data_IF_739822635973
#
_entry.id   IF_739822635973
#
_cell.length_a   1.000
_cell.length_b   1.000
_cell.length_c   1.000
_cell.angle_alpha   90.00
_cell.angle_beta   90.00
_cell.angle_gamma   90.00
#
_symmetry.space_group_name_H-M   'P 1'
#
loop_
_entity.id
_entity.type
_entity.pdbx_description
1 polymer ?
#
# COMPACT_ATOMS: atom_id res chain seq x y z
N UNK A 1 -13.78 19.24 6.94
CA UNK A 1 -15.09 19.11 6.74
C UNK A 1 -16.21 20.58 6.62
N UNK A 2 -16.96 21.15 5.51
CA UNK A 2 -17.33 22.76 6.25
C UNK A 2 -19.03 22.28 5.61
N UNK A 3 -19.51 23.20 6.00
CA UNK A 3 -20.71 23.04 5.54
C UNK A 3 -21.30 24.95 5.06
N UNK A 4 -21.85 24.90 3.56
CA UNK A 4 -22.13 26.37 3.05
C UNK A 4 -23.58 26.13 2.05
N UNK A 5 -24.00 26.70 1.99
CA UNK A 5 -25.60 26.88 1.84
C UNK A 5 -26.36 25.61 1.68
N UNK A 6 -26.34 25.29 2.98
CA UNK A 6 -27.00 23.77 3.61
C UNK A 6 -26.54 22.67 2.56
N UNK A 7 -25.31 22.66 2.08
CA UNK A 7 -24.64 21.65 1.53
C UNK A 7 -22.86 21.38 2.32
N UNK A 8 -22.85 20.21 2.34
CA UNK A 8 -21.62 19.93 3.21
C UNK A 8 -20.11 19.51 1.70
N UNK A 9 -19.66 20.59 2.40
CA UNK A 9 -18.39 20.65 1.40
C UNK A 9 -16.97 20.13 2.03
N UNK A 10 -16.59 19.09 1.09
CA UNK A 10 -14.93 18.46 1.39
C UNK A 10 -13.93 19.40 1.02
N UNK A 11 -13.63 20.09 1.72
CA UNK A 11 -12.30 20.99 1.88
C UNK A 11 -11.11 19.91 2.15
N UNK A 12 -10.35 19.80 1.52
CA UNK A 12 -8.96 19.53 1.39
C UNK A 12 -7.95 20.53 1.49
N UNK A 13 -7.12 19.85 1.89
CA UNK A 13 -5.99 20.85 2.49
C UNK A 13 -6.52 21.91 4.02
N UNK A 14 -7.37 21.43 4.42
CA UNK A 14 -7.69 22.18 5.80
C UNK A 14 -7.58 21.61 7.21
N UNK A 15 -6.90 22.10 8.04
CA UNK A 15 -7.08 21.37 9.45
C UNK A 15 -8.46 21.92 10.12
N UNK A 16 -8.95 21.20 10.88
CA UNK A 16 -10.33 21.14 11.93
C UNK A 16 -9.81 22.01 12.82
N UNK A 17 -10.84 23.31 12.55
CA UNK A 17 -10.76 24.89 13.30
C UNK A 17 -10.09 26.08 12.32
N UNK A 18 -10.07 25.55 11.70
CA UNK A 18 -9.79 26.73 10.54
C UNK A 18 -10.49 27.30 9.79
N UNK A 19 -10.22 28.77 9.63
CA UNK A 19 -11.05 29.74 8.91
C UNK A 19 -10.08 30.22 7.42
N UNK A 20 -10.48 29.33 6.14
CA UNK A 20 -9.78 29.15 4.93
C UNK A 20 -10.87 29.81 3.98
N UNK A 21 -10.16 30.53 3.09
CA UNK A 21 -11.02 30.67 1.79
C UNK A 21 -10.80 29.24 0.60
N UNK A 22 -11.31 28.38 0.07
CA UNK A 22 -11.31 27.61 -0.82
C UNK A 22 -12.12 27.31 -1.91
N UNK A 23 -11.42 27.10 -2.81
CA UNK A 23 -12.02 26.92 -4.14
C UNK A 23 -12.31 25.93 -4.44
N UNK A 24 -13.66 26.10 -5.01
CA UNK A 24 -14.38 24.38 -5.59
C UNK A 24 -13.97 23.88 -6.53
N UNK A 25 -12.94 22.50 -6.53
CA UNK A 25 -12.52 21.56 -7.68
C UNK A 25 -13.26 20.51 -8.22
N UNK A 26 -14.63 20.73 -7.44
CA UNK A 26 -15.80 19.59 -8.06
C UNK A 26 -17.47 19.92 -7.06
N UNK A 27 -17.86 20.40 -8.38
CA UNK A 27 -19.82 20.98 -7.43
C UNK A 27 -20.53 21.17 -9.22
N UNK A 28 -21.70 21.72 -8.40
CA UNK A 28 -22.63 21.96 -9.68
C UNK A 28 -24.07 22.11 -8.51
N UNK A 29 -24.79 22.74 -9.01
CA UNK A 29 -26.38 23.10 -8.18
C UNK A 29 -27.01 21.73 -7.64
N UNK A 30 -26.88 20.34 -8.43
CA UNK A 30 -27.81 19.60 -8.06
C UNK A 30 -27.28 18.62 -7.29
N UNK A 31 -25.69 19.17 -7.17
CA UNK A 31 -24.39 17.96 -6.55
C UNK A 31 -25.14 18.22 -4.67
N UNK A 32 -25.57 16.44 -4.24
CA UNK A 32 -25.12 16.52 -3.04
C UNK A 32 -24.45 17.26 -1.72
N UNK A 33 -23.39 16.97 -2.48
CA UNK A 33 -21.65 17.86 -1.50
C UNK A 33 -20.72 18.11 -2.64
N UNK A 34 -20.34 19.25 -2.22
CA UNK A 34 -19.10 19.89 -2.99
C UNK A 34 -17.72 19.63 -2.52
N UNK A 35 -16.69 19.79 -3.13
CA UNK A 35 -15.41 19.65 -2.91
C UNK A 35 -14.53 21.15 -3.46
N UNK A 36 -13.46 21.00 -2.51
CA UNK A 36 -12.66 22.60 -2.44
C UNK A 36 -11.53 22.10 -2.40
N UNK A 37 -10.38 23.04 -2.71
CA UNK A 37 -9.14 22.86 -2.18
C UNK A 37 -9.21 24.69 -1.43
N UNK A 38 -8.21 24.61 -0.70
CA UNK A 38 -7.96 25.73 0.45
C UNK A 38 -6.72 26.40 -0.25
N UNK A 39 -7.11 27.80 -0.42
CA UNK A 39 -6.72 28.92 -1.48
C UNK A 39 -5.86 29.94 -0.41
N UNK A 40 -6.60 30.04 0.50
CA UNK A 40 -5.83 30.56 1.51
C UNK A 40 -5.79 30.67 3.05
N UNK A 41 -5.33 30.96 3.51
CA UNK A 41 -5.36 30.21 5.33
C UNK A 41 -5.72 31.60 6.45
N UNK A 42 -6.68 31.88 6.65
CA UNK A 42 -7.45 33.11 7.25
C UNK A 42 -6.85 33.09 8.58
N UNK A 43 -7.26 32.13 9.21
CA UNK A 43 -6.99 31.74 10.63
C UNK A 43 -6.41 30.46 10.64
N UNK A 44 -4.98 30.28 10.85
CA UNK A 44 -4.57 28.82 10.71
C UNK A 44 -4.49 28.33 12.25
N UNK A 45 -4.43 27.18 12.12
CA UNK A 45 -4.30 26.24 13.15
C UNK A 45 -3.34 26.25 13.76
N UNK A 46 -3.15 25.74 15.13
CA UNK A 46 -1.45 25.89 15.68
C UNK A 46 -1.27 24.84 15.48
N UNK A 47 -1.52 23.52 14.63
CA UNK A 47 -1.11 21.99 14.08
C UNK A 47 -0.63 22.18 12.66
N UNK A 48 -0.95 23.66 12.52
CA UNK A 48 -0.80 24.00 10.86
C UNK A 48 1.04 24.68 10.43
N UNK A 49 1.53 23.79 9.85
CA UNK A 49 3.12 23.70 9.05
C UNK A 49 2.99 24.44 7.62
N UNK A 50 4.37 25.08 7.05
CA UNK A 50 4.49 25.17 6.04
C UNK A 50 4.84 23.35 5.51
N UNK A 51 3.78 23.88 4.49
CA UNK A 51 3.82 22.13 3.31
C UNK A 51 5.40 21.73 3.05
N UNK A 52 5.48 20.17 3.21
CA UNK A 52 6.69 19.26 3.22
C UNK A 52 7.00 19.49 1.83
N UNK A 53 6.48 19.96 0.85
CA UNK A 53 6.21 19.33 -0.72
C UNK A 53 5.72 20.66 -1.57
N UNK A 54 6.64 21.54 -1.94
CA UNK A 54 6.45 22.25 -2.96
C UNK A 54 4.96 22.43 -3.78
N UNK A 55 5.38 21.36 -4.11
CA UNK A 55 4.38 20.66 -5.50
C UNK A 55 3.23 20.21 -5.05
N UNK A 56 3.37 19.65 -3.72
CA UNK A 56 1.75 19.23 -3.17
C UNK A 56 0.98 20.35 -2.09
N UNK A 57 1.90 21.92 -2.13
CA UNK A 57 1.13 22.82 -1.54
C UNK A 57 -0.23 23.21 -2.25
N UNK A 58 -1.24 23.18 -1.76
CA UNK A 58 -2.27 23.46 -2.05
C UNK A 58 -2.49 25.02 -2.33
N UNK A 59 -1.77 25.80 -1.47
CA UNK A 59 -1.57 27.10 -1.35
C UNK A 59 -0.83 27.65 -2.61
N UNK A 60 0.28 27.26 -2.82
CA UNK A 60 1.54 27.12 -3.66
C UNK A 60 0.68 26.95 -5.49
N UNK A 61 0.18 25.61 -5.39
CA UNK A 61 -0.84 25.48 -6.40
C UNK A 61 -1.60 26.55 -7.30
N UNK A 62 -2.35 26.89 -5.94
CA UNK A 62 -3.31 28.04 -6.79
C UNK A 62 -2.56 29.47 -6.96
N UNK A 63 -1.35 29.91 -6.52
CA UNK A 63 -0.50 31.10 -6.61
C UNK A 63 -0.24 30.59 -7.88
N UNK A 64 -0.03 29.39 -8.80
CA UNK A 64 0.90 28.92 -10.23
C UNK A 64 -0.57 28.59 -11.20
N UNK A 65 -1.90 28.62 -10.93
CA UNK A 65 -2.64 28.37 -11.42
C UNK A 65 -3.44 26.75 -11.89
N UNK A 66 -2.84 26.12 -10.62
CA UNK A 66 -2.80 24.73 -10.68
C UNK A 66 -3.27 23.84 -9.35
N UNK A 67 -3.62 22.93 -10.02
CA UNK A 67 -3.62 21.68 -8.70
C UNK A 67 -2.37 21.19 -8.31
N UNK A 68 -2.59 20.94 -6.81
CA UNK A 68 -1.35 20.61 -5.33
C UNK A 68 -1.24 18.76 -6.58
N UNK A 69 0.30 18.40 -6.69
CA UNK A 69 0.14 17.03 -6.73
C UNK A 69 -0.03 16.20 -5.16
N UNK A 70 -0.71 15.42 -5.94
CA UNK A 70 -1.16 14.16 -4.55
C UNK A 70 -0.09 13.21 -4.35
N UNK A 71 -0.58 12.87 -2.78
CA UNK A 71 0.42 11.72 -2.36
C UNK A 71 0.97 12.78 -1.44
N UNK A 72 0.59 13.30 -0.84
CA UNK A 72 1.22 14.29 0.73
C UNK A 72 0.48 15.22 0.98
N UNK A 73 -1.03 14.51 1.03
CA UNK A 73 -2.27 15.57 1.01
C UNK A 73 -2.27 16.22 2.68
N UNK A 74 -1.42 15.38 3.56
CA UNK A 74 -1.14 15.98 4.95
C UNK A 74 0.02 16.46 5.19
N UNK A 75 0.70 17.21 4.27
CA UNK A 75 2.00 17.53 4.16
C UNK A 75 1.98 19.14 5.14
N UNK A 76 1.05 19.57 5.06
CA UNK A 76 0.78 20.69 5.91
C UNK A 76 0.38 20.82 7.19
N UNK A 77 0.38 19.15 7.89
CA UNK A 77 0.13 19.27 9.25
C UNK A 77 0.99 18.61 10.19
N UNK A 78 1.42 18.87 11.26
CA UNK A 78 2.22 18.66 12.37
C UNK A 78 1.72 16.90 12.13
N UNK A 79 2.84 16.30 12.31
CA UNK A 79 3.11 15.04 12.74
C UNK A 79 2.12 14.15 13.51
N UNK A 80 2.47 14.56 15.33
CA UNK A 80 2.00 14.32 16.03
C UNK A 80 -0.05 14.66 15.58
N UNK A 81 -0.44 15.57 15.16
CA UNK A 81 -1.43 15.61 14.59
C UNK A 81 -2.54 14.78 13.73
N UNK A 82 -0.89 14.98 12.58
CA UNK A 82 -1.34 13.73 11.36
C UNK A 82 -2.26 12.02 11.95
N UNK A 83 -1.48 11.95 12.82
CA UNK A 83 -1.67 11.00 13.75
C UNK A 83 -3.22 10.70 14.80
N UNK A 84 -4.04 11.71 14.98
CA UNK A 84 -5.00 12.30 16.12
C UNK A 84 -5.88 12.23 15.02
N UNK A 85 -5.24 12.58 14.10
CA UNK A 85 -6.93 12.88 12.83
C UNK A 85 -6.81 11.07 12.34
N UNK A 86 -6.08 10.44 11.75
CA UNK A 86 -5.89 9.06 11.50
C UNK A 86 -6.95 8.36 12.78
N UNK A 87 -6.43 8.64 13.63
CA UNK A 87 -7.18 7.56 14.65
C UNK A 87 -8.57 7.87 14.76
N UNK A 88 -8.89 9.52 14.96
CA UNK A 88 -10.52 9.65 14.77
C UNK A 88 -11.27 8.94 13.38
N UNK A 89 -10.67 9.19 12.46
CA UNK A 89 -10.61 8.64 11.44
C UNK A 89 -11.10 7.10 11.29
N UNK A 90 -9.95 6.48 12.07
CA UNK A 90 -10.07 4.69 12.00
C UNK A 90 -11.50 4.76 12.65
N UNK A 91 -11.54 5.78 13.58
CA UNK A 91 -12.86 5.08 15.23
C UNK A 91 -14.07 5.31 14.62
N UNK A 92 -14.51 6.70 13.86
CA UNK A 92 -15.39 6.98 13.26
C UNK A 92 -15.78 6.07 12.26
N UNK A 93 -15.05 5.59 11.57
CA UNK A 93 -14.98 4.52 10.09
C UNK A 93 -15.68 3.18 10.74
N UNK A 94 -14.86 2.74 11.96
CA UNK A 94 -15.17 1.57 12.10
C UNK A 94 -16.57 1.47 13.51
N UNK A 95 -17.21 3.02 13.86
CA UNK A 95 -18.49 2.63 14.13
C UNK A 95 -19.56 3.09 13.37
N UNK A 96 -19.69 3.62 12.30
CA UNK A 96 -20.35 4.22 11.30
C UNK A 96 -20.48 3.12 10.11
N UNK A 97 -19.42 2.21 9.58
CA UNK A 97 -19.56 1.08 8.73
C UNK A 97 -19.72 0.02 9.47
N UNK A 98 -18.94 -0.26 10.68
CA UNK A 98 -18.76 -1.70 11.55
C UNK A 98 -19.50 -1.66 12.41
N UNK A 99 -20.56 -0.66 12.51
CA UNK A 99 -21.07 -0.33 14.40
C UNK A 99 -20.16 -1.11 15.27
N UNK A 100 -19.04 -0.82 15.08
CA UNK A 100 -18.46 -1.31 16.16
C UNK A 100 -17.96 -0.12 17.10
N UNK A 101 -17.92 -0.15 18.35
CA UNK A 101 -17.66 0.69 19.48
C UNK A 101 -16.59 0.43 20.04
N UNK A 102 -15.60 1.34 20.21
CA UNK A 102 -14.06 0.82 20.82
C UNK A 102 -14.49 0.77 22.51
N UNK A 103 -15.53 1.29 22.97
CA UNK A 103 -15.53 1.03 24.23
C UNK A 103 -16.67 -0.26 24.60
N UNK A 104 -16.79 -0.63 23.47
CA UNK A 104 -17.61 -2.48 23.84
C UNK A 104 -16.98 -3.45 23.64
N UNK A 105 -15.47 -3.00 22.88
CA UNK A 105 -14.46 -3.83 22.51
C UNK A 105 -13.43 -4.46 24.29
N UNK A 106 -13.57 -5.80 24.55
CA UNK A 106 -12.50 -6.06 25.38
C UNK A 106 -11.30 -6.35 24.91
N UNK A 107 -10.77 -5.46 24.67
CA UNK A 107 -9.46 -5.35 24.10
C UNK A 107 -8.24 -4.48 25.05
N UNK A 108 -7.22 -5.00 25.54
CA UNK A 108 -6.31 -4.28 26.05
C UNK A 108 -6.14 -3.07 25.54
N UNK A 109 -6.24 -1.38 26.73
CA UNK A 109 -6.02 -0.80 25.85
C UNK A 109 -4.67 -0.14 26.63
N UNK A 110 -4.09 0.53 25.98
CA UNK A 110 -2.75 1.09 26.34
C UNK A 110 -3.55 2.28 26.95
N UNK A 111 -4.20 3.14 26.26
CA UNK A 111 -4.71 4.29 26.68
C UNK A 111 -5.98 3.85 27.24
N UNK A 112 -6.64 4.72 28.36
CA UNK A 112 -8.00 4.85 28.51
C UNK A 112 -9.03 5.74 28.64
N UNK A 113 -8.22 6.50 27.32
CA UNK A 113 -9.17 7.82 26.94
C UNK A 113 -9.85 7.12 25.42
N UNK A 114 -10.42 6.42 25.02
CA UNK A 114 -10.96 5.81 24.50
C UNK A 114 -10.74 6.05 22.64
N UNK A 115 -9.83 6.47 22.94
CA UNK A 115 -9.42 7.27 21.50
C UNK A 115 -8.49 6.06 20.96
N UNK A 116 -8.33 6.27 19.50
CA UNK A 116 -7.21 5.20 19.00
C UNK A 116 -6.03 6.10 18.71
N UNK A 117 -5.08 5.37 19.05
CA UNK A 117 -3.97 5.38 18.80
C UNK A 117 -3.23 4.99 17.96
N UNK A 118 -2.45 6.42 16.93
CA UNK A 118 -1.54 5.69 15.82
C UNK A 118 -0.23 6.13 15.98
N UNK A 119 0.40 4.69 16.28
CA UNK A 119 1.62 4.84 16.85
C UNK A 119 2.33 4.98 15.32
N UNK A 120 3.52 5.57 15.84
CA UNK A 120 4.64 6.06 14.11
C UNK A 120 5.61 5.26 14.19
N UNK A 121 5.76 4.51 12.99
CA UNK A 121 6.85 3.67 13.08
C UNK A 121 8.13 4.10 12.17
N UNK A 122 8.15 5.15 12.13
CA UNK A 122 8.94 6.25 11.38
C UNK A 122 10.89 6.04 12.14
N UNK A 123 11.46 6.20 11.58
CA UNK A 123 12.94 6.83 12.00
C UNK A 123 12.73 7.77 12.75
N UNK A 124 13.57 8.18 14.47
CA UNK A 124 13.94 9.04 14.54
C UNK A 124 13.75 10.19 13.98
N UNK A 125 13.21 11.57 14.15
CA UNK A 125 13.52 12.78 13.28
C UNK A 125 13.95 12.87 11.62
N UNK A 126 12.79 11.88 11.10
CA UNK A 126 12.64 11.79 10.09
C UNK A 126 11.26 12.49 9.27
N UNK A 127 10.67 13.35 10.49
CA UNK A 127 9.22 14.32 10.11
C UNK A 127 8.46 13.38 8.98
N UNK A 128 8.40 12.22 8.93
CA UNK A 128 7.60 12.07 8.10
C UNK A 128 7.97 11.28 6.51
N UNK A 129 9.07 11.96 6.40
CA UNK A 129 9.90 11.63 5.12
C UNK A 129 10.79 10.85 5.13
N UNK A 130 11.18 10.26 3.66
CA UNK A 130 12.37 9.64 3.22
C UNK A 130 12.09 7.98 3.88
N UNK A 131 10.91 7.71 3.70
CA UNK A 131 10.03 6.29 3.89
C UNK A 131 9.65 5.67 2.90
N UNK A 132 9.39 6.09 1.55
CA UNK A 132 8.85 5.51 0.19
C UNK A 132 10.03 4.73 -0.40
N UNK A 133 10.50 2.97 -0.41
CA UNK A 133 11.38 2.77 -1.14
C UNK A 133 10.59 1.94 -2.60
N UNK A 134 9.47 2.54 -2.89
CA UNK A 134 9.05 2.18 -3.78
C UNK A 134 8.08 3.28 -4.64
N UNK A 135 7.89 3.66 -5.75
CA UNK A 135 7.56 5.34 -6.01
C UNK A 135 7.05 4.31 -7.78
N UNK A 136 6.10 4.63 -8.40
CA UNK A 136 5.49 4.47 -9.89
C UNK A 136 5.22 6.14 -10.27
N UNK A 137 5.93 6.25 -11.21
CA UNK A 137 5.64 8.12 -11.78
C UNK A 137 5.08 7.64 -13.21
N UNK A 138 4.20 8.74 -13.74
CA UNK A 138 3.89 8.98 -14.93
C UNK A 138 5.09 9.36 -15.85
N UNK A 139 5.33 9.18 -16.79
CA UNK A 139 6.17 9.88 -17.85
C UNK A 139 4.93 10.89 -19.11
N UNK A 140 5.42 12.23 -18.48
CA UNK A 140 4.28 13.07 -19.87
C UNK A 140 5.13 13.23 -21.22
N UNK A 141 4.56 13.88 -21.92
CA UNK A 141 4.57 13.75 -23.27
C UNK A 141 6.31 14.21 -23.37
N UNK A 142 6.96 14.85 -22.64
CA UNK A 142 8.55 15.29 -22.98
C UNK A 142 9.44 14.73 -22.35
N UNK A 143 9.23 13.36 -22.18
CA UNK A 143 9.49 12.32 -21.47
C UNK A 143 10.03 12.80 -20.02
N UNK A 144 9.73 13.40 -19.11
CA UNK A 144 10.08 13.78 -17.71
C UNK A 144 9.17 12.92 -16.82
N UNK A 145 9.58 12.51 -15.47
CA UNK A 145 8.88 11.63 -14.51
C UNK A 145 7.75 12.90 -14.03
N UNK A 146 6.66 12.34 -14.11
CA UNK A 146 5.21 13.20 -13.50
C UNK A 146 4.48 12.90 -12.42
N UNK A 147 4.21 13.00 -11.86
CA UNK A 147 2.67 12.54 -11.14
C UNK A 147 1.38 13.55 -11.11
N UNK A 148 -0.06 12.87 -11.03
CA UNK A 148 -1.10 13.41 -11.45
C UNK A 148 -1.47 13.97 -9.80
N UNK A 149 -2.15 15.12 -10.21
CA UNK A 149 -3.34 16.18 -9.39
C UNK A 149 -4.50 15.26 -8.57
N UNK A 150 -4.84 15.19 -7.17
CA UNK A 150 -6.06 14.00 -7.17
C UNK A 150 -6.94 14.37 -7.82
N UNK A 151 -7.10 13.46 -8.87
CA UNK A 151 -8.72 13.29 -9.61
C UNK A 151 -8.51 14.01 -10.74
N UNK A 152 -7.27 14.68 -10.97
CA UNK A 152 -7.11 14.88 -12.41
C UNK A 152 -5.99 13.91 -13.54
N UNK A 153 -6.03 14.17 -14.53
CA UNK A 153 -5.21 13.67 -15.57
C UNK A 153 -3.79 14.17 -16.28
N UNK A 154 -4.07 15.52 -15.57
CA UNK A 154 -2.86 16.13 -15.92
C UNK A 154 -1.46 15.70 -14.68
N UNK A 155 -0.59 15.86 -15.54
CA UNK A 155 0.72 15.37 -15.31
C UNK A 155 1.46 16.97 -15.07
N UNK A 156 2.03 16.93 -13.50
CA UNK A 156 3.04 17.81 -13.39
C UNK A 156 4.27 17.04 -12.90
N UNK A 157 5.60 18.42 -13.87
CA UNK A 157 6.91 17.38 -13.91
C UNK A 157 7.23 16.91 -12.50
N UNK A 158 8.52 16.24 -11.87
CA UNK A 158 8.65 16.29 -10.38
C UNK A 158 10.36 16.86 -10.40
N UNK A 159 10.48 17.50 -9.94
CA UNK A 159 12.04 17.73 -9.43
C UNK A 159 13.10 16.87 -8.20
N UNK A 160 11.94 15.78 -7.74
CA UNK A 160 12.29 15.09 -6.81
C UNK A 160 10.91 14.86 -5.91
N UNK A 161 11.13 13.76 -5.27
CA UNK A 161 9.85 13.28 -4.43
C UNK A 161 10.83 13.13 -2.43
N UNK A 162 9.97 14.14 -1.75
CA UNK A 162 10.52 14.10 -0.26
C UNK A 162 10.10 12.90 0.40
N UNK A 163 8.95 12.37 0.37
CA UNK A 163 8.63 11.17 0.76
C UNK A 163 9.49 9.87 0.65
N UNK A 164 10.27 9.78 -0.80
CA UNK A 164 10.77 9.08 -1.30
C UNK A 164 11.97 8.51 -0.36
N UNK A 165 12.82 7.71 -0.56
CA UNK A 165 14.12 7.57 0.51
C UNK A 165 15.52 8.23 -0.44
N UNK A 166 16.61 8.19 0.32
CA UNK A 166 17.45 9.41 -0.48
C UNK A 166 17.75 9.01 -1.92
N UNK A 167 17.87 7.53 -1.51
CA UNK A 167 18.30 6.74 -3.44
C UNK A 167 17.50 7.28 -4.72
N UNK A 168 16.19 7.36 -4.00
CA UNK A 168 15.27 7.74 -5.25
C UNK A 168 15.35 8.96 -5.01
N UNK A 169 14.93 10.37 -4.07
CA UNK A 169 14.89 11.75 -4.06
C UNK A 169 15.84 12.36 -4.55
N UNK A 170 16.97 12.14 -5.03
CA UNK A 170 18.62 13.06 -5.00
C UNK A 170 18.83 12.20 -6.28
N UNK A 171 18.44 11.04 -7.02
CA UNK A 171 18.78 10.54 -8.25
C UNK A 171 18.52 11.36 -8.92
N UNK A 172 19.24 10.85 -10.27
CA UNK A 172 19.48 11.72 -11.67
C UNK A 172 18.18 10.97 -12.28
N UNK A 173 17.68 10.36 -11.98
CA UNK A 173 16.07 9.83 -13.12
C UNK A 173 15.15 10.97 -12.96
N UNK A 174 14.91 12.51 -11.93
CA UNK A 174 14.27 13.27 -12.42
C UNK A 174 14.99 14.15 -13.44
N UNK A 175 16.02 13.84 -13.53
CA UNK A 175 16.50 14.91 -14.77
C UNK A 175 16.68 14.27 -16.35
N UNK A 176 15.87 12.69 -16.24
CA UNK A 176 16.11 11.84 -17.55
C UNK A 176 14.86 12.25 -18.08
N UNK A 177 15.43 11.13 -19.53
CA UNK A 177 14.74 11.55 -20.67
C UNK A 177 13.92 10.01 -20.85
N UNK A 178 12.65 9.94 -20.21
CA UNK A 178 12.18 8.29 -20.67
C UNK A 178 11.27 8.92 -21.71
N UNK A 179 11.17 9.55 -22.60
CA UNK A 179 10.25 9.47 -24.07
C UNK A 179 9.87 7.58 -24.56
N UNK A 180 8.75 7.72 -25.19
CA UNK A 180 8.33 6.10 -25.30
C UNK A 180 8.21 5.25 -24.31
N UNK A 181 8.53 5.76 -23.27
CA UNK A 181 7.74 5.10 -21.69
C UNK A 181 6.71 5.65 -21.25
N UNK A 182 5.09 5.37 -20.85
CA UNK A 182 4.51 5.64 -20.16
C UNK A 182 4.29 5.53 -19.14
N UNK A 183 5.53 4.73 -17.79
CA UNK A 183 5.24 5.09 -16.44
C UNK A 183 6.84 4.38 -16.55
N UNK A 184 7.52 4.61 -15.31
CA UNK A 184 8.49 4.70 -14.28
C UNK A 184 8.35 4.10 -12.72
N UNK A 185 8.40 2.70 -12.76
CA UNK A 185 8.68 1.99 -11.50
C UNK A 185 10.18 2.54 -10.46
N UNK A 186 9.89 3.38 -9.92
CA UNK A 186 11.70 3.54 -9.15
C UNK A 186 11.45 2.18 -7.57
N UNK A 187 12.63 1.56 -7.60
CA UNK A 187 12.73 0.97 -6.86
C UNK A 187 13.99 0.74 -6.19
N UNK A 188 14.00 1.19 -4.80
CA UNK A 188 15.62 1.83 -3.67
C UNK A 188 15.26 0.27 -2.87
N UNK A 189 15.28 -0.58 -2.77
CA UNK A 189 15.81 -1.92 -2.34
C UNK A 189 15.89 -1.53 -0.21
N UNK A 190 15.56 -1.78 0.35
CA UNK A 190 15.54 -1.39 2.00
C UNK A 190 15.50 -0.04 2.45
N UNK A 191 15.41 0.75 1.24
CA UNK A 191 15.65 1.93 1.23
C UNK A 191 17.23 2.43 1.33
N UNK A 192 18.11 1.76 0.06
CA UNK A 192 19.07 1.86 0.52
C UNK A 192 19.56 2.74 -0.96
N UNK A 193 20.88 2.74 -1.49
CA UNK A 193 21.02 3.98 -2.93
C UNK A 193 21.33 3.27 -3.91
N UNK A 194 21.14 1.72 -4.03
CA UNK A 194 21.12 1.22 -5.17
C UNK A 194 19.56 0.89 -6.17
N UNK A 195 19.61 1.71 -6.93
CA UNK A 195 17.49 2.04 -7.61
C UNK A 195 18.00 0.67 -8.69
N UNK A 196 16.79 -0.05 -8.61
CA UNK A 196 16.04 -0.58 -9.94
C UNK A 196 14.79 -0.11 -10.67
N UNK A 197 15.12 0.38 -12.12
CA UNK A 197 14.08 0.79 -12.72
C UNK A 197 13.41 -0.33 -13.42
N UNK A 198 11.81 -0.26 -13.70
CA UNK A 198 11.21 -1.23 -14.12
C UNK A 198 10.58 0.38 -15.56
N UNK A 199 10.67 0.40 -16.41
CA UNK A 199 10.37 1.15 -17.20
C UNK A 199 9.12 0.73 -18.23
N UNK A 200 7.91 1.07 -17.65
CA UNK A 200 6.70 0.72 -18.77
C UNK A 200 6.41 0.78 -19.81
N UNK A 201 6.35 0.40 -21.39
CA UNK A 201 6.30 0.61 -22.45
C UNK A 201 5.10 0.23 -23.01
N UNK A 202 4.77 0.27 -24.54
CA UNK A 202 4.05 -0.46 -25.11
C UNK A 202 4.29 -1.36 -26.25
N UNK A 203 3.96 -2.33 -26.64
CA UNK A 203 4.54 -2.92 -27.80
C UNK A 203 4.75 -2.10 -29.08
N UNK A 204 4.08 -1.26 -29.50
CA UNK A 204 3.63 -0.86 -30.57
C UNK A 204 4.29 0.66 -30.66
N UNK A 205 5.07 1.21 -29.52
CA UNK A 205 5.53 2.31 -28.97
C UNK A 205 6.20 3.06 -29.95
N UNK A 206 5.85 4.01 -30.82
CA UNK A 206 7.10 5.29 -31.70
C UNK A 206 8.25 5.57 -30.64
N UNK A 207 9.36 4.93 -31.16
CA UNK A 207 10.39 5.33 -30.33
C UNK A 207 10.70 4.31 -29.43
N UNK A 208 10.84 2.84 -29.32
CA UNK A 208 11.51 1.94 -28.45
C UNK A 208 12.81 1.80 -28.34
N UNK A 209 13.44 1.78 -29.74
CA UNK A 209 14.93 2.10 -29.41
C UNK A 209 15.38 2.74 -28.78
N UNK A 210 15.10 4.15 -29.48
CA UNK A 210 15.86 5.51 -28.43
C UNK A 210 15.24 4.93 -27.10
N UNK A 211 14.26 4.52 -26.35
CA UNK A 211 13.95 4.61 -25.17
C UNK A 211 15.25 3.48 -24.65
N UNK A 212 15.45 2.33 -25.65
CA UNK A 212 16.44 1.52 -25.08
C UNK A 212 18.12 2.02 -24.80
N UNK A 213 18.12 2.80 -25.73
CA UNK A 213 19.15 3.38 -25.61
C UNK A 213 19.67 4.83 -24.75
N UNK A 214 18.57 5.33 -24.63
CA UNK A 214 18.68 6.66 -22.94
C UNK A 214 18.56 5.56 -22.27
N UNK A 215 18.14 4.19 -21.64
CA UNK A 215 17.89 3.69 -20.40
C UNK A 215 19.36 3.36 -20.02
N UNK A 216 20.12 2.78 -21.19
CA UNK A 216 21.47 2.49 -21.71
C UNK A 216 22.43 3.45 -21.31
N UNK A 217 22.24 4.34 -21.40
CA UNK A 217 23.19 5.58 -21.17
C UNK A 217 22.81 6.19 -19.82
N UNK A 218 21.52 6.42 -19.68
CA UNK A 218 21.49 6.72 -18.25
C UNK A 218 21.79 5.46 -17.06
N UNK A 219 21.80 4.06 -17.11
CA UNK A 219 22.47 3.42 -16.43
C UNK A 219 24.14 3.46 -16.03
N UNK A 220 24.84 3.49 -16.99
CA UNK A 220 26.02 4.11 -17.59
C UNK A 220 26.88 5.10 -16.69
N UNK A 221 26.09 5.82 -16.73
CA UNK A 221 26.35 7.36 -16.22
C UNK A 221 26.07 7.63 -14.65
N UNK A 222 25.12 6.80 -14.19
CA UNK A 222 24.79 7.00 -12.73
C UNK A 222 24.96 5.61 -12.10
N UNK A 223 26.01 5.01 -11.54
CA UNK A 223 26.21 4.11 -11.01
C UNK A 223 25.10 3.81 -9.63
N UNK A 224 24.91 4.63 -9.53
CA UNK A 224 23.39 4.07 -8.04
C UNK A 224 22.13 3.38 -8.99
N UNK A 225 22.15 3.62 -10.17
CA UNK A 225 21.16 2.56 -11.36
C UNK A 225 21.50 0.87 -11.36
N UNK A 226 21.47 0.25 -10.52
CA UNK A 226 22.08 -1.11 -10.14
C UNK A 226 21.67 -1.82 -11.49
N UNK A 227 20.02 -1.81 -11.58
CA UNK A 227 19.36 -2.39 -12.32
C UNK A 227 18.27 -1.77 -13.41
N UNK A 228 18.11 -2.18 -14.58
CA UNK A 228 16.76 -1.45 -15.42
C UNK A 228 16.16 -2.46 -16.11
N UNK A 229 15.17 -2.53 -16.16
CA UNK A 229 13.95 -3.40 -16.59
C UNK A 229 13.20 -2.94 -17.29
N UNK A 230 12.73 -3.07 -18.51
CA UNK A 230 12.12 -2.76 -19.57
C UNK A 230 10.60 -3.52 -20.01
N UNK A 231 10.16 -2.70 -19.26
CA UNK A 231 8.18 -3.74 -19.27
C UNK A 231 7.48 -3.18 -20.52
N UNK A 232 7.56 -4.52 -21.96
CA UNK A 232 6.62 -4.43 -22.43
C UNK A 232 5.70 -4.55 -22.45
N UNK A 233 4.29 -4.19 -22.25
CA UNK A 233 2.83 -4.72 -22.53
C UNK A 233 2.29 -5.30 -23.80
N UNK A 234 1.70 -6.44 -23.92
CA UNK A 234 1.36 -6.63 -25.54
C UNK A 234 0.43 -5.94 -25.63
N UNK A 235 -0.06 -5.97 -27.66
CA UNK A 235 -0.89 -4.91 -27.71
C UNK A 235 -2.38 -5.59 -27.58
N UNK A 236 -3.46 -4.57 -27.43
CA UNK A 236 -4.71 -4.52 -26.62
C UNK A 236 -4.32 -4.79 -25.23
N UNK A 237 -3.86 -4.83 -24.06
CA UNK A 237 -4.17 -4.55 -22.85
C UNK A 237 -4.86 -3.37 -22.71
N UNK A 238 -5.93 -3.29 -21.95
CA UNK A 238 -6.17 -2.17 -21.16
C UNK A 238 -5.89 -1.52 -20.45
N UNK A 239 -4.63 -1.76 -19.96
CA UNK A 239 -3.78 -0.71 -18.93
C UNK A 239 -3.23 -0.09 -19.83
N UNK A 240 -2.42 0.01 -21.62
CA UNK A 240 -2.17 0.70 -22.76
C UNK A 240 -2.42 2.02 -22.84
N UNK A 241 -3.93 1.97 -22.46
CA UNK A 241 -4.09 3.44 -24.16
C UNK A 241 -4.49 4.37 -23.16
N UNK A 242 -3.79 5.90 -24.02
CA UNK A 242 -3.50 7.13 -22.95
C UNK A 242 -5.12 7.49 -22.86
N UNK A 243 -5.66 8.14 -21.89
CA UNK A 243 -6.06 8.85 -21.43
C UNK A 243 -7.27 9.86 -22.42
N UNK A 244 -7.28 9.21 -23.29
CA UNK A 244 -8.34 9.97 -24.37
C UNK A 244 -10.24 9.85 -23.85
N UNK A 245 -10.83 11.00 -23.05
CA UNK A 245 -11.97 11.37 -23.14
C UNK A 245 -12.57 9.92 -22.97
N UNK A 246 -13.04 9.25 -21.75
CA UNK A 246 -14.29 8.95 -21.21
C UNK A 246 -15.72 9.76 -21.14
N UNK A 247 -16.17 9.90 -21.82
CA UNK A 247 -17.92 10.66 -21.34
C UNK A 247 -18.44 9.90 -20.48
N UNK A 248 -18.58 10.91 -19.37
CA UNK A 248 -19.77 10.49 -18.00
C UNK A 248 -21.33 10.11 -18.38
N UNK A 249 -21.57 8.92 -18.61
CA UNK A 249 -22.46 8.37 -18.42
C UNK A 249 -22.14 6.63 -18.97
N UNK A 250 -22.09 5.70 -17.55
CA UNK A 250 -22.58 4.34 -17.23
C UNK A 250 -22.51 3.81 -16.09
N UNK A 251 -23.68 4.28 -15.07
CA UNK A 251 -23.69 3.33 -13.82
C UNK A 251 -24.31 1.93 -14.28
N UNK A 252 -23.49 0.97 -13.47
CA UNK A 252 -23.88 -0.40 -13.47
C UNK A 252 -22.83 -1.41 -14.49
N UNK A 253 -22.00 -1.67 -14.26
CA UNK A 253 -21.68 -3.23 -14.34
C UNK A 253 -20.33 -3.65 -13.62
N UNK A 254 -20.96 -5.03 -13.33
CA UNK A 254 -19.81 -5.20 -12.62
C UNK A 254 -18.29 -5.99 -12.91
N UNK A 255 -17.37 -5.95 -11.66
CA UNK A 255 -15.96 -5.92 -11.92
C UNK A 255 -15.63 -7.40 -12.19
N UNK A 256 -15.77 -7.42 -13.61
CA UNK A 256 -14.92 -9.12 -14.48
C UNK A 256 -13.81 -8.70 -14.36
N UNK A 257 -13.22 -9.55 -13.60
CA UNK A 257 -11.74 -9.51 -13.62
C UNK A 257 -11.05 -10.06 -15.15
N UNK A 258 -10.49 -8.28 -15.42
CA UNK A 258 -9.34 -8.28 -16.44
C UNK A 258 -8.43 -8.97 -16.07
N UNK A 259 -7.82 -10.28 -16.71
CA UNK A 259 -6.86 -10.68 -16.51
C UNK A 259 -5.61 -9.47 -16.86
N UNK A 260 -4.65 -9.77 -16.11
CA UNK A 260 -3.22 -8.41 -16.34
C UNK A 260 -2.75 -8.87 -17.42
N UNK A 261 -2.45 -7.31 -18.20
CA UNK A 261 -1.82 -7.58 -19.81
C UNK A 261 -0.76 -8.43 -19.57
N UNK A 262 -0.52 -9.21 -20.54
CA UNK A 262 0.87 -10.15 -20.92
C UNK A 262 1.60 -9.02 -20.65
N UNK A 263 2.72 -9.08 -19.71
CA UNK A 263 3.82 -7.81 -19.86
C UNK A 263 4.98 -8.83 -19.80
N UNK A 264 6.04 -8.54 -20.94
CA UNK A 264 7.48 -9.23 -20.74
C UNK A 264 8.47 -8.38 -20.55
N UNK A 265 9.52 -8.74 -19.26
CA UNK A 265 10.21 -8.06 -18.67
C UNK A 265 11.47 -8.16 -19.59
N UNK A 266 11.90 -7.16 -20.15
CA UNK A 266 13.52 -7.51 -20.78
C UNK A 266 14.68 -7.04 -19.72
N UNK A 267 15.71 -7.21 -20.04
CA UNK A 267 16.87 -6.54 -18.66
C UNK A 267 17.86 -5.92 -19.44
N UNK A 268 17.83 -4.44 -19.29
CA UNK A 268 19.41 -3.83 -19.82
C UNK A 268 20.13 -3.66 -19.57
N UNK A 269 20.41 -3.70 -17.74
CA UNK A 269 21.17 -3.69 -17.02
C UNK A 269 20.99 -4.49 -15.78
N UNK A 270 22.17 -4.73 -15.04
CA UNK A 270 22.01 -5.28 -13.46
C UNK A 270 21.64 -6.63 -13.67
N UNK A 271 20.85 -6.96 -12.27
CA UNK A 271 20.18 -7.88 -12.25
C UNK A 271 18.67 -8.09 -12.10
N UNK A 272 18.26 -9.17 -12.43
CA UNK A 272 16.29 -9.82 -12.43
C UNK A 272 15.75 -9.28 -11.04
N UNK A 273 16.47 -9.46 -9.93
CA UNK A 273 15.97 -9.55 -8.38
C UNK A 273 16.56 -7.83 -7.86
N UNK A 274 15.60 -7.92 -6.90
CA UNK A 274 16.47 -6.82 -5.69
C UNK A 274 16.39 -7.51 -4.72
N UNK A 275 17.20 -7.40 -3.77
CA UNK A 275 17.27 -7.69 -2.21
C UNK A 275 16.79 -6.99 -1.25
N UNK A 276 15.79 -7.55 -0.59
CA UNK A 276 14.90 -6.48 0.40
C UNK A 276 15.29 -6.99 1.74
N UNK A 277 15.25 -6.20 2.65
CA UNK A 277 15.20 -6.48 3.84
C UNK A 277 14.33 -7.77 4.35
N UNK A 278 14.90 -9.09 4.97
CA UNK A 278 13.77 -9.21 5.69
C UNK A 278 13.98 -9.59 7.32
N UNK A 279 12.88 -9.19 8.03
CA UNK A 279 13.16 -8.81 9.48
C UNK A 279 13.07 -10.60 10.00
N UNK A 280 12.53 -11.61 9.46
CA UNK A 280 12.56 -12.87 10.12
C UNK A 280 12.76 -13.67 9.00
N UNK A 281 13.92 -14.01 9.10
CA UNK A 281 14.43 -15.36 7.78
C UNK A 281 13.95 -16.57 8.03
N UNK A 282 14.00 -17.55 6.52
CA UNK A 282 13.50 -18.97 7.17
C UNK A 282 13.92 -19.76 7.69
N UNK A 283 15.97 -19.20 7.77
CA UNK A 283 17.20 -19.77 8.30
C UNK A 283 17.59 -18.72 9.19
N UNK A 284 17.92 -18.89 10.53
CA UNK A 284 18.75 -18.58 11.65
C UNK A 284 19.91 -17.25 10.44
N UNK A 285 19.86 -16.27 10.57
CA UNK A 285 20.50 -15.41 9.97
C UNK A 285 20.17 -14.82 8.75
N UNK A 286 19.21 -15.57 7.95
CA UNK A 286 18.55 -14.90 6.80
C UNK A 286 18.16 -13.73 6.79
N UNK A 287 18.80 -12.40 6.59
CA UNK A 287 18.10 -10.84 6.33
C UNK A 287 17.74 -10.56 5.33
N UNK A 288 17.19 -11.12 4.86
CA UNK A 288 17.25 -10.34 3.28
C UNK A 288 16.03 -10.97 2.20
N UNK A 289 15.12 -10.96 1.31
CA UNK A 289 14.97 -11.61 0.52
C UNK A 289 14.87 -11.13 -0.93
N UNK A 290 15.23 -12.55 -1.97
CA UNK A 290 15.39 -11.53 -3.27
C UNK A 290 14.00 -12.20 -3.97
N UNK A 291 13.75 -10.73 -4.51
CA UNK A 291 12.59 -10.32 -5.41
C UNK A 291 12.02 -10.04 -7.12
N UNK A 292 11.37 -10.07 -7.49
CA UNK A 292 11.23 -9.62 -8.52
C UNK A 292 10.95 -7.70 -8.27
N UNK A 293 11.48 -6.93 -9.17
CA UNK A 293 11.06 -5.67 -8.71
C UNK A 293 9.82 -5.06 -8.84
N UNK A 294 9.03 -5.99 -9.93
CA UNK A 294 7.73 -5.39 -10.29
C UNK A 294 6.58 -6.32 -9.49
N UNK A 295 7.20 -7.56 -8.42
CA UNK A 295 6.03 -7.86 -7.36
C UNK A 295 6.08 -6.71 -6.31
N UNK A 296 5.05 -7.36 -5.76
CA UNK A 296 4.96 -6.33 -4.04
C UNK A 296 5.58 -6.76 -3.18
N UNK A 297 5.99 -5.53 -2.86
CA UNK A 297 6.57 -5.82 -1.22
C UNK A 297 6.47 -4.20 -0.46
N UNK A 298 6.66 -4.27 0.54
CA UNK A 298 5.89 -3.41 1.41
C UNK A 298 6.96 -1.77 1.45
N UNK A 299 5.82 -0.58 0.99
CA UNK A 299 6.39 0.45 0.21
C UNK A 299 7.21 1.33 1.37
N UNK A 300 6.83 0.99 2.60
CA UNK A 300 7.83 1.77 3.60
C UNK A 300 8.95 0.87 4.21
N UNK A 301 9.83 1.90 4.04
CA UNK A 301 11.26 1.30 4.46
C UNK A 301 11.21 0.26 5.87
N UNK A 302 10.51 0.63 6.79
CA UNK A 302 10.41 0.00 8.11
C UNK A 302 9.05 -0.44 8.45
N UNK A 303 8.07 -0.40 7.82
CA UNK A 303 6.93 -1.51 7.13
C UNK A 303 7.21 -3.52 7.28
N UNK A 304 7.95 -3.89 6.99
CA UNK A 304 8.28 -5.30 7.24
C UNK A 304 8.44 -5.61 8.23
N UNK A 305 8.90 -5.26 9.37
CA UNK A 305 9.85 -5.51 10.81
C UNK A 305 8.82 -4.71 11.45
N UNK A 306 8.04 -3.49 10.98
CA UNK A 306 7.28 -3.24 12.11
C UNK A 306 5.92 -4.24 12.04
N UNK A 307 5.35 -4.41 10.66
CA UNK A 307 4.47 -5.59 10.57
C UNK A 307 4.64 -6.73 10.97
N UNK A 308 5.55 -7.16 11.13
CA UNK A 308 6.15 -8.69 11.44
C UNK A 308 6.57 -8.89 12.82
N UNK A 309 6.65 -7.38 13.60
CA UNK A 309 6.39 -7.12 15.16
C UNK A 309 5.17 -7.60 16.04
N UNK A 310 4.43 -6.53 15.02
CA UNK A 310 3.11 -6.35 15.49
C UNK A 310 2.12 -7.93 15.02
N UNK A 311 2.17 -8.85 14.28
CA UNK A 311 1.33 -9.80 13.76
C UNK A 311 2.43 -10.65 14.71
N UNK A 312 3.11 -10.83 15.12
CA UNK A 312 4.54 -11.60 15.85
C UNK A 312 3.94 -11.43 16.98
N UNK A 313 3.62 -10.19 17.75
CA UNK A 313 2.78 -10.41 19.20
C UNK A 313 1.49 -10.21 19.49
N UNK A 314 0.77 -10.42 18.51
CA UNK A 314 -0.94 -11.01 18.53
C UNK A 314 -1.07 -12.22 18.10
N UNK A 315 -0.46 -12.62 17.19
CA UNK A 315 -0.36 -14.31 16.85
C UNK A 315 -0.32 -15.15 17.97
N UNK A 316 -1.00 -15.88 18.08
CA UNK A 316 -0.89 -17.30 19.07
C UNK A 316 -0.41 -18.49 19.00
N UNK A 317 0.23 -18.42 17.74
CA UNK A 317 0.74 -19.54 17.30
C UNK A 317 2.15 -20.14 17.46
N UNK A 318 2.05 -21.54 18.21
CA UNK A 318 2.94 -22.47 18.91
C UNK A 318 3.84 -23.37 18.30
N UNK A 319 4.73 -23.48 18.33
CA UNK A 319 5.66 -24.56 17.72
C UNK A 319 4.92 -25.80 17.44
N UNK A 320 5.34 -26.32 16.38
CA UNK A 320 4.91 -27.33 15.71
C UNK A 320 2.91 -27.16 15.33
N UNK A 321 2.74 -25.71 15.22
CA UNK A 321 1.34 -25.63 14.74
C UNK A 321 0.96 -25.21 13.33
N UNK A 322 -0.20 -25.34 12.74
CA UNK A 322 -0.29 -24.61 11.64
C UNK A 322 -0.81 -23.61 11.23
N UNK A 323 -0.05 -22.61 10.35
CA UNK A 323 -0.22 -21.40 10.04
C UNK A 323 -0.80 -21.29 8.40
N UNK A 324 -1.43 -20.28 8.57
CA UNK A 324 -1.90 -19.93 6.88
C UNK A 324 -1.86 -18.40 6.80
N UNK A 325 -0.88 -18.45 5.77
CA UNK A 325 -0.62 -16.69 5.12
C UNK A 325 -1.41 -16.49 4.24
N UNK A 326 -2.56 -15.98 3.84
CA UNK A 326 -3.77 -15.34 3.02
C UNK A 326 -3.16 -14.40 2.28
N UNK A 327 -3.16 -14.06 1.21
CA UNK A 327 -2.16 -12.41 0.44
C UNK A 327 -1.15 -12.53 0.65
N UNK A 328 -0.54 -13.46 0.90
CA UNK A 328 1.01 -13.38 1.07
C UNK A 328 1.74 -12.78 0.90
N UNK A 329 1.60 -12.76 -0.83
CA UNK A 329 2.41 -11.61 -1.29
C UNK A 329 3.71 -12.35 -1.76
N UNK A 330 5.44 -11.96 -1.30
CA UNK A 330 6.27 -12.81 -1.32
C UNK A 330 7.17 -13.27 -0.19
N UNK A 331 5.97 -13.67 0.76
CA UNK A 331 5.72 -14.55 1.99
C UNK A 331 6.51 -13.93 3.12
N UNK A 332 6.56 -12.68 3.12
CA UNK A 332 6.85 -11.78 4.56
C UNK A 332 6.33 -12.56 6.05
N UNK A 333 5.13 -12.58 6.09
CA UNK A 333 4.52 -13.29 6.91
C UNK A 333 4.68 -15.00 7.34
N UNK A 334 4.68 -15.61 5.87
CA UNK A 334 4.80 -17.14 5.36
C UNK A 334 6.73 -16.93 6.19
N UNK A 335 7.23 -16.18 6.26
CA UNK A 335 9.00 -16.45 6.55
C UNK A 335 8.81 -16.45 8.16
N UNK A 336 7.85 -15.59 8.65
CA UNK A 336 7.78 -14.61 10.36
C UNK A 336 7.11 -16.33 10.94
N UNK A 337 5.83 -16.66 10.07
CA UNK A 337 5.03 -18.45 10.32
C UNK A 337 6.17 -19.67 10.44
N UNK A 338 7.18 -19.54 9.87
CA UNK A 338 7.92 -20.43 9.44
C UNK A 338 9.03 -20.87 10.75
N UNK A 339 9.58 -19.62 10.76
CA UNK A 339 10.17 -19.53 11.79
C UNK A 339 9.56 -19.54 13.99
N UNK A 340 8.21 -19.30 13.64
CA UNK A 340 7.15 -19.58 14.59
C UNK A 340 6.85 -20.75 14.88
N UNK A 341 6.59 -21.61 13.77
CA UNK A 341 6.04 -22.96 14.01
C UNK A 341 7.21 -23.86 14.21
N UNK A 342 8.22 -23.75 13.83
CA UNK A 342 10.20 -24.70 13.36
C UNK A 342 9.29 -25.62 12.46
N UNK A 343 10.68 -26.41 12.10
CA UNK A 343 10.14 -27.29 11.24
C UNK A 343 9.56 -28.58 11.61
N UNK A 344 9.02 -28.72 12.81
CA UNK A 344 7.82 -29.25 13.22
C UNK A 344 6.34 -29.24 12.77
N UNK A 345 5.92 -27.73 12.60
CA UNK A 345 4.70 -27.15 12.14
C UNK A 345 4.40 -27.38 11.17
N UNK A 346 3.55 -26.48 10.30
CA UNK A 346 3.37 -26.35 9.05
C UNK A 346 2.97 -24.80 8.19
N UNK A 347 3.36 -24.48 7.18
CA UNK A 347 2.59 -22.90 6.94
C UNK A 347 2.15 -23.48 5.28
N UNK A 348 1.29 -22.84 5.12
CA UNK A 348 0.96 -22.63 3.84
C UNK A 348 0.50 -20.68 3.11
N UNK A 349 1.05 -20.69 2.43
CA UNK A 349 1.06 -19.31 1.95
C UNK A 349 0.38 -19.17 0.28
N UNK A 350 -0.51 -18.45 0.80
CA UNK A 350 -1.68 -18.54 -0.65
C UNK A 350 -1.22 -16.97 -1.17
N UNK A 351 -1.16 -17.07 -2.66
CA UNK A 351 -0.95 -15.97 -3.49
C UNK A 351 -0.95 -16.05 -4.99
N UNK A 352 -2.07 -15.26 -5.73
CA UNK A 352 -2.47 -15.18 -6.98
C UNK A 352 -1.37 -14.74 -7.60
N UNK A 353 -0.31 -13.36 -7.47
CA UNK A 353 0.51 -13.03 -8.16
C UNK A 353 1.72 -13.83 -8.26
N UNK A 354 1.74 -14.11 -10.17
CA UNK A 354 3.03 -15.05 -10.34
C UNK A 354 4.37 -14.57 -10.16
N UNK A 355 4.13 -13.50 -9.78
CA UNK A 355 6.18 -12.47 -9.77
C UNK A 355 6.19 -12.92 -7.85
N UNK A 356 5.44 -12.60 -7.48
CA UNK A 356 5.25 -12.97 -5.87
C UNK A 356 5.64 -14.51 -5.27
N UNK A 357 4.01 -15.02 -6.07
CA UNK A 357 4.88 -16.43 -5.91
C UNK A 357 5.76 -17.10 -6.49
N UNK A 358 6.37 -16.73 -7.12
CA UNK A 358 7.21 -17.03 -7.56
C UNK A 358 8.86 -17.21 -6.85
N UNK A 359 8.79 -15.58 -6.13
CA UNK A 359 9.50 -15.47 -4.96
C UNK A 359 9.51 -15.88 -4.04
N UNK A 360 8.38 -16.50 -3.58
CA UNK A 360 7.94 -16.91 -2.31
C UNK A 360 8.33 -18.26 -2.63
N UNK A 361 8.00 -19.23 -3.55
CA UNK A 361 8.90 -20.37 -4.44
C UNK A 361 10.57 -20.40 -3.62
N UNK A 362 11.26 -19.06 -4.46
CA UNK A 362 12.39 -19.31 -4.60
C UNK A 362 12.45 -19.06 -3.06
N UNK A 363 12.03 -18.16 -2.37
CA UNK A 363 12.39 -18.26 -0.67
C UNK A 363 12.55 -18.92 0.27
N UNK A 364 10.98 -20.40 0.13
CA UNK A 364 10.83 -21.37 0.64
C UNK A 364 11.63 -22.74 -0.15
N UNK A 365 12.34 -22.76 -0.74
CA UNK A 365 12.83 -23.89 -1.41
C UNK A 365 13.00 -25.14 -0.89
N UNK A 366 13.73 -24.70 0.08
CA UNK A 366 14.49 -26.11 0.78
C UNK A 366 14.22 -25.64 2.49
N UNK A 367 12.27 -25.55 2.46
CA UNK A 367 11.68 -25.79 3.36
C UNK A 367 10.27 -26.91 3.30
N UNK A 368 10.70 -27.92 3.89
CA UNK A 368 9.06 -28.81 3.60
C UNK A 368 8.04 -28.53 4.19
N UNK A 369 7.99 -27.60 5.59
CA UNK A 369 7.13 -27.52 6.24
C UNK A 369 6.18 -26.40 5.27
N UNK A 370 7.02 -25.87 4.44
CA UNK A 370 6.58 -24.21 3.56
C UNK A 370 5.53 -25.03 2.54
N UNK A 371 4.09 -24.87 2.34
CA UNK A 371 3.55 -24.81 0.96
C UNK A 371 3.54 -23.90 0.27
N UNK A 372 3.54 -23.76 -0.78
CA UNK A 372 3.32 -22.28 -1.56
C UNK A 372 1.98 -22.66 -2.51
N UNK A 373 1.14 -22.04 -2.74
CA UNK A 373 -0.08 -22.30 -3.24
C UNK A 373 -0.53 -21.07 -4.10
N UNK A 374 -0.08 -20.94 -5.49
CA UNK A 374 -0.36 -20.10 -6.35
C UNK A 374 -2.00 -19.89 -6.90
N UNK A 375 -2.73 -19.04 -6.43
CA UNK A 375 -4.14 -18.72 -6.57
C UNK A 375 -4.91 -17.93 -5.48
N UNK A 376 -6.01 -17.44 -6.75
CA UNK A 376 -7.06 -16.20 -5.95
C UNK A 376 -7.26 -17.20 -4.95
N UNK A 377 -7.30 -16.60 -3.73
CA UNK A 377 -7.73 -16.68 -2.20
C UNK A 377 -9.09 -17.02 -1.88
N UNK A 378 -10.21 -16.38 -2.62
CA UNK A 378 -11.27 -16.53 -2.78
C UNK A 378 -11.22 -18.34 -3.38
N UNK A 379 -10.61 -18.79 -3.90
CA UNK A 379 -10.66 -19.91 -4.81
C UNK A 379 -9.95 -21.32 -3.56
N UNK A 380 -9.12 -20.50 -3.29
CA UNK A 380 -8.44 -21.35 -2.08
C UNK A 380 -8.71 -22.10 -0.54
N UNK A 381 -10.00 -21.57 -0.45
CA UNK A 381 -10.58 -21.40 1.47
C UNK A 381 -11.16 -23.07 0.88
N UNK A 382 -11.01 -24.13 0.23
CA UNK A 382 -10.87 -25.74 0.47
C UNK A 382 -9.91 -25.95 1.13
N UNK A 383 -8.47 -25.44 0.34
CA UNK A 383 -7.25 -26.06 0.30
C UNK A 383 -7.05 -25.61 1.80
N UNK A 384 -7.91 -24.33 2.10
CA UNK A 384 -7.17 -23.75 3.37
C UNK A 384 -7.81 -24.63 4.54
N UNK A 385 -9.00 -24.59 4.48
CA UNK A 385 -9.73 -26.04 5.23
C UNK A 385 -9.19 -27.27 5.27
N UNK A 386 -9.08 -28.00 3.93
CA UNK A 386 -8.29 -28.72 4.08
C UNK A 386 -6.56 -29.29 4.68
N UNK A 387 -5.83 -27.98 4.67
CA UNK A 387 -4.82 -28.09 5.24
C UNK A 387 -4.82 -27.65 6.53
N UNK A 388 -5.74 -26.74 7.21
CA UNK A 388 -6.32 -26.63 8.91
C UNK A 388 -6.59 -27.70 9.44
N UNK A 389 -7.44 -28.83 8.92
CA UNK A 389 -7.98 -30.24 9.52
C UNK A 389 -7.22 -31.41 9.60
N UNK A 390 -6.00 -31.25 8.68
CA UNK A 390 -4.92 -32.10 8.34
C UNK A 390 -4.60 -32.62 10.18
N UNK A 391 -4.09 -34.00 9.99
CA UNK A 391 -3.14 -34.33 11.34
C UNK A 391 -3.56 -34.04 12.72
N UNK A 392 -5.02 -33.97 13.39
CA UNK A 392 -5.79 -33.58 14.38
C UNK A 392 -4.27 -32.48 15.55
N UNK A 393 -3.49 -31.77 14.92
CA UNK A 393 -3.10 -30.85 15.21
C UNK A 393 -3.65 -29.52 15.87
N UNK A 394 -3.82 -29.00 16.49
CA UNK A 394 -4.71 -27.57 17.45
C UNK A 394 -5.09 -26.29 16.55
N UNK A 395 -5.96 -26.38 16.82
CA UNK A 395 -6.73 -25.13 15.72
C UNK A 395 -5.90 -23.88 15.04
N UNK A 396 -5.53 -23.86 14.04
CA UNK A 396 -4.36 -22.87 13.03
C UNK A 396 -4.70 -21.83 13.36
N UNK A 397 -3.69 -20.41 13.33
CA UNK A 397 -3.87 -19.18 12.82
C UNK A 397 -3.49 -18.45 11.32
N UNK A 398 -4.33 -18.05 11.19
CA UNK A 398 -4.79 -17.32 9.43
C UNK A 398 -4.10 -15.81 9.79
N UNK A 399 -3.59 -15.45 8.97
CA UNK A 399 -3.01 -14.11 8.84
C UNK A 399 -3.43 -13.66 7.36
N UNK A 400 -3.89 -12.29 7.78
CA UNK A 400 -4.75 -11.89 6.36
C UNK A 400 -4.31 -10.70 6.16
N UNK A 401 -3.57 -10.24 4.67
CA UNK A 401 -3.24 -9.22 4.58
C UNK A 401 -3.71 -8.55 2.67
N UNK A 402 -5.34 -8.41 3.04
CA UNK A 402 -5.95 -8.23 1.79
C UNK A 402 -5.95 -6.91 1.04
N UNK A 403 -5.86 -6.80 -0.10
CA UNK A 403 -5.92 -5.21 -1.05
C UNK A 403 -6.78 -4.63 -0.29
N UNK A 404 -6.85 -3.33 -0.97
CA UNK A 404 -7.88 -2.49 -0.08
C UNK A 404 -9.40 -2.32 -0.82
N UNK A 405 -9.67 -3.54 -1.51
CA UNK A 405 -11.09 -4.22 -1.17
C UNK A 405 -11.64 -4.59 -0.20
N UNK A 406 -10.91 -5.08 0.55
CA UNK A 406 -10.55 -6.00 1.59
C UNK A 406 -11.01 -7.90 1.26
N UNK A 407 -11.01 -8.45 2.20
CA UNK A 407 -11.36 -10.01 1.81
C UNK A 407 -12.69 -10.09 1.67
N UNK A 408 -13.64 -9.53 1.71
CA UNK A 408 -14.48 -9.36 1.41
C UNK A 408 -15.53 -10.81 1.72
N UNK A 409 -16.92 -10.95 1.58
CA UNK A 409 -17.85 -11.53 2.51
C UNK A 409 -17.14 -13.41 2.25
N UNK A 410 -17.32 -13.98 1.01
CA UNK A 410 -17.02 -15.01 0.70
C UNK A 410 -15.58 -15.09 1.00
N UNK A 411 -14.61 -14.65 1.27
CA UNK A 411 -13.32 -15.15 2.20
C UNK A 411 -13.87 -15.02 3.46
N UNK A 412 -14.11 -14.38 4.05
CA UNK A 412 -15.13 -14.46 5.97
C UNK A 412 -16.05 -15.55 5.97
N UNK A 413 -16.58 -15.62 4.90
CA UNK A 413 -17.41 -17.05 5.51
C UNK A 413 -16.65 -17.97 4.93
N UNK A 414 -15.76 -18.18 3.97
CA UNK A 414 -15.16 -19.61 3.96
C UNK A 414 -13.90 -19.71 5.55
N UNK A 415 -13.34 -18.57 5.79
CA UNK A 415 -12.76 -18.78 7.01
C UNK A 415 -13.71 -18.98 8.44
N UNK A 416 -14.68 -19.04 8.50
CA UNK A 416 -15.58 -19.15 9.56
C UNK A 416 -16.11 -20.85 9.47
N UNK A 417 -15.92 -21.03 8.06
CA UNK A 417 -15.98 -22.71 7.97
C UNK A 417 -14.82 -23.76 8.47
N UNK A 418 -13.93 -22.86 8.90
CA UNK A 418 -12.42 -23.27 9.11
C UNK A 418 -11.94 -23.73 10.69
N UNK A 419 -11.21 -24.73 10.84
CA UNK A 419 -10.96 -24.86 12.42
C UNK A 419 -9.48 -23.60 12.75
N UNK A 420 -9.97 -22.73 11.94
CA UNK A 420 -9.18 -21.56 12.51
C UNK A 420 -9.55 -21.00 14.29
N UNK A 421 -8.32 -21.11 14.79
CA UNK A 421 -8.70 -20.17 16.10
C UNK A 421 -8.43 -19.13 16.40
N UNK A 422 -7.64 -18.21 15.53
CA UNK A 422 -7.27 -16.95 15.61
C UNK A 422 -7.17 -16.73 13.98
N UNK A 423 -7.43 -15.32 13.80
CA UNK A 423 -7.56 -14.72 12.33
C UNK A 423 -6.50 -13.10 13.07
N UNK A 424 -5.56 -13.38 12.33
CA UNK A 424 -4.49 -11.57 12.16
C UNK A 424 -4.97 -11.24 10.98
N UNK A 425 -5.85 -9.75 11.48
CA UNK A 425 -6.28 -9.18 9.88
C UNK A 425 -5.53 -7.94 10.16
N UNK A 426 -4.40 -7.43 8.80
CA UNK A 426 -3.62 -6.20 8.82
C UNK A 426 -4.55 -5.85 7.09
N UNK A 427 -4.59 -4.25 7.19
CA UNK A 427 -5.54 -3.69 6.52
C UNK A 427 -5.25 -1.94 6.20
N UNK A 428 -4.76 -1.64 5.08
CA UNK A 428 -4.56 -0.16 5.04
C UNK A 428 -5.61 0.59 4.23
N UNK A 429 -6.86 0.06 4.51
CA UNK A 429 -8.24 0.69 4.07
C UNK A 429 -9.41 0.47 5.14
N UNK A 430 -9.28 1.85 6.10
CA UNK A 430 -10.34 1.56 7.57
C UNK A 430 -11.91 1.07 7.22
N UNK A 431 -12.41 1.23 5.84
CA UNK A 431 -13.53 1.26 5.10
C UNK A 431 -13.79 -0.21 5.08
N UNK A 432 -13.39 -1.02 4.22
CA UNK A 432 -13.25 -1.96 3.88
C UNK A 432 -12.74 -3.28 4.85
N UNK A 433 -11.79 -2.52 5.94
CA UNK A 433 -11.66 -3.65 7.54
C UNK A 433 -13.20 -3.53 8.43
N UNK A 434 -13.30 -2.08 8.40
CA UNK A 434 -14.85 -2.21 9.38
C UNK A 434 -15.89 -3.00 8.68
N UNK A 435 -15.76 -3.25 7.31
CA UNK A 435 -17.20 -4.40 6.59
C UNK A 435 -16.95 -6.02 7.17
N UNK A 436 -15.46 -6.03 7.23
CA UNK A 436 -15.41 -7.46 7.31
C UNK A 436 -15.09 -7.69 8.53
N UNK A 437 -14.61 -6.69 9.47
CA UNK A 437 -14.80 -6.94 10.91
C UNK A 437 -16.39 -7.10 11.42
N UNK A 438 -17.49 -6.57 10.92
CA UNK A 438 -18.65 -6.28 10.82
C UNK A 438 -19.35 -7.93 11.21
N UNK A 439 -18.43 -8.57 9.87
CA UNK A 439 -18.48 -9.64 9.38
C UNK A 439 -18.64 -10.99 10.40
N UNK A 440 -16.87 -11.10 10.63
CA UNK A 440 -16.34 -11.58 11.79
C UNK A 440 -16.66 -11.30 13.07
N UNK A 441 -17.37 -10.39 13.22
CA UNK A 441 -18.30 -9.79 14.22
C UNK A 441 -19.32 -10.55 14.75
N UNK A 442 -20.18 -10.25 13.61
CA UNK A 442 -21.80 -11.39 13.68
C UNK A 442 -21.64 -12.66 13.18
N UNK A 443 -20.49 -13.40 13.53
CA UNK A 443 -20.09 -14.78 13.02
C UNK A 443 -19.65 -15.32 14.82
N UNK A 444 -19.53 -14.64 15.41
CA UNK A 444 -18.99 -15.23 16.79
C UNK A 444 -17.48 -15.08 16.97
N UNK A 445 -16.92 -14.17 16.12
CA UNK A 445 -15.38 -13.58 15.98
C UNK A 445 -15.29 -12.55 17.12
N UNK A 446 -14.68 -12.65 18.31
CA UNK A 446 -14.33 -11.20 19.29
C UNK A 446 -13.18 -10.92 18.29
N UNK A 447 -13.16 -9.61 18.40
CA UNK A 447 -12.02 -8.57 18.03
C UNK A 447 -11.21 -8.70 19.87
N UNK A 448 -10.13 -9.01 19.93
CA UNK A 448 -9.27 -8.55 21.40
C UNK A 448 -7.99 -8.25 21.23
N UNK A 449 -7.55 -7.74 19.96
CA UNK A 449 -6.18 -6.97 19.57
C UNK A 449 -6.59 -5.76 18.74
N UNK A 450 -6.42 -4.85 18.54
CA UNK A 450 -6.25 -3.80 17.56
C UNK A 450 -5.20 -2.68 17.70
N UNK A 451 -4.33 -2.62 16.97
CA UNK A 451 -3.39 -1.88 16.64
C UNK A 451 -3.23 -1.07 15.45
N UNK A 452 -2.91 0.44 15.42
CA UNK A 452 -3.37 1.27 14.06
C UNK A 452 -1.32 1.91 13.94
N UNK A 453 -1.09 1.62 12.50
CA UNK A 453 -0.09 1.94 12.50
C UNK A 453 0.33 3.39 11.55
N UNK A 454 1.30 4.45 11.73
CA UNK A 454 1.74 5.30 10.73
C UNK A 454 2.63 4.64 9.78
N UNK A 455 1.75 4.24 8.81
CA UNK A 455 3.41 3.39 7.45
C UNK A 455 3.14 4.32 6.83
N UNK A 456 2.28 5.56 6.69
CA UNK A 456 2.02 6.68 5.25
C UNK A 456 1.81 7.90 6.03
N UNK A 457 3.17 8.25 6.73
CA UNK A 457 3.05 9.50 6.76
C UNK A 457 2.91 10.64 5.99
N UNK A 458 2.25 12.15 6.25
CA UNK A 458 2.36 12.91 5.51
C UNK A 458 0.86 12.82 4.15
N UNK A 459 0.56 11.38 4.80
CA UNK A 459 -0.58 11.06 3.74
C UNK A 459 -2.17 10.48 4.82
N UNK A 460 -3.12 10.46 4.17
CA UNK A 460 -4.54 9.69 5.07
C UNK A 460 -4.22 8.21 4.87
N UNK A 461 -3.70 7.84 4.81
CA UNK A 461 -3.51 6.37 4.71
C UNK A 461 -2.90 5.86 6.29
N UNK A 462 -3.16 4.70 6.32
CA UNK A 462 -3.14 4.01 8.04
C UNK A 462 -3.24 2.92 7.77
N UNK A 463 -2.35 2.05 8.52
CA UNK A 463 -2.01 0.69 8.20
C UNK A 463 -2.99 0.03 9.64
N UNK A 464 -3.94 -0.94 9.99
CA UNK A 464 -3.98 -1.77 11.05
C UNK A 464 -4.03 -3.16 11.18
N UNK A 465 -3.85 -3.64 12.39
CA UNK A 465 -3.76 -4.98 12.60
C UNK A 465 -4.90 -5.15 13.73
N UNK A 466 -5.49 -6.02 13.50
CA UNK A 466 -6.37 -6.73 14.41
C UNK A 466 -6.35 -8.33 14.31
N UNK A 467 -6.64 -8.13 15.94
CA UNK A 467 -6.54 -10.56 16.12
C UNK A 467 -8.09 -10.41 16.38
N UNK A 468 -8.78 -11.61 15.62
CA UNK A 468 -9.64 -12.18 16.33
C UNK A 468 -9.98 -13.79 16.85
N UNK A 469 -10.34 -13.65 17.81
CA UNK A 469 -10.40 -15.80 18.48
C UNK A 469 -11.61 -16.05 18.73
N UNK A 470 -12.25 -16.92 18.23
CA UNK A 470 -12.90 -17.61 18.90
C UNK A 470 -13.23 -17.83 20.21
#
# INVERSE_FOLDING_TARGET
>A
MARYEGRVVFVRHAIPGEVVRARLTEGGEQAKFWRADVVEVVSASDYRRRHIWKLADSLRADEMGRLPVGGAEFGHITDQHQRRLKGQVFRDTLQRIGGISLHDLNIPQEHADGEVHVEDISRPHSNGLHWRTRVSFAVDPNGMLSMKPHRSNDLIELRGMPLAVAGIHESRIFSADFRGAHRVDAVAPGGGRDLTLVVHTVAQGQDQEGLRARLHTLASEDPSIANVLLAVAAPGSANGRPAGRRGRNQRGRRSDSTSPARVDYELLAGDRTVSEPLPVGPHRGSSAVQLRPEGFWQVHRGAPEALVGVVGEMARSAAGEAVVDLYAGAGLFSAWAAQQVGNSGRVLSVEAADASSRSAEELFAEMDQVRILQAPVERSLGDVRSFLAEDGRSAGTVVLDPPRAGAGTRVIEGLDQTDAAQIVYVSCEPSSFARDAKELISRGWRMDGLRVLDLYPNTHHMEAVASFTR
#
